data_IF_662794531993
#
_entry.id   IF_662794531993
#
_cell.length_a   1.000
_cell.length_b   1.000
_cell.length_c   1.000
_cell.angle_alpha   90.00
_cell.angle_beta   90.00
_cell.angle_gamma   90.00
#
_symmetry.space_group_name_H-M   'P 1'
#
loop_
_entity.id
_entity.type
_entity.pdbx_description
1 polymer ?
#
# COMPACT_ATOMS: atom_id res chain seq x y z
N UNK A 1 5.97 13.80 7.78
CA UNK A 1 6.78 12.86 9.09
C UNK A 1 6.31 10.95 8.88
N UNK A 2 7.34 10.32 8.51
CA UNK A 2 7.13 9.30 8.41
C UNK A 2 6.90 8.39 9.07
N UNK A 3 6.58 9.05 10.73
CA UNK A 3 6.12 8.30 11.87
C UNK A 3 4.27 7.96 12.18
N UNK A 4 3.85 8.59 10.85
CA UNK A 4 2.29 8.45 10.82
C UNK A 4 1.95 7.42 9.99
N UNK A 5 2.68 7.16 8.77
CA UNK A 5 2.86 6.17 8.19
C UNK A 5 3.67 4.43 8.86
N UNK A 6 4.51 4.71 9.50
CA UNK A 6 5.08 3.51 10.63
C UNK A 6 3.72 3.31 11.26
N UNK A 7 3.32 4.06 12.08
CA UNK A 7 1.86 3.37 13.19
C UNK A 7 0.83 2.90 12.82
N UNK A 8 0.83 3.28 11.29
CA UNK A 8 -0.28 2.72 10.73
C UNK A 8 -0.40 1.51 9.94
N UNK A 9 1.27 1.49 9.36
CA UNK A 9 1.56 0.10 8.56
C UNK A 9 1.39 -0.91 9.80
N UNK A 10 2.10 -0.58 11.13
CA UNK A 10 1.97 -1.63 12.25
C UNK A 10 0.62 -2.05 13.13
N UNK A 11 -0.33 -0.97 12.69
CA UNK A 11 -1.17 -1.39 13.43
C UNK A 11 -1.75 -2.18 13.54
N UNK A 12 -3.04 -2.48 14.89
CA UNK A 12 -3.46 -3.72 15.16
C UNK A 12 -4.16 -4.32 13.98
N UNK A 13 -4.26 -5.58 13.71
CA UNK A 13 -2.96 -6.76 14.34
C UNK A 13 -2.00 -6.69 13.55
N UNK A 14 -1.28 -6.65 14.39
CA UNK A 14 0.60 -6.24 13.85
C UNK A 14 1.11 -7.08 13.13
N UNK A 15 0.49 -8.51 13.07
CA UNK A 15 0.80 -9.88 12.07
C UNK A 15 0.57 -9.22 10.78
N UNK A 16 0.32 -8.38 9.93
CA UNK A 16 0.20 -8.11 9.08
C UNK A 16 0.61 -7.03 8.24
N UNK A 17 1.78 -6.42 9.36
CA UNK A 17 2.50 -4.89 8.85
C UNK A 17 3.32 -5.32 7.55
N UNK A 18 3.45 -6.50 7.24
CA UNK A 18 4.68 -6.96 5.87
C UNK A 18 3.89 -6.54 5.04
N UNK A 19 2.48 -6.99 4.57
CA UNK A 19 0.92 -6.24 3.58
C UNK A 19 1.55 -4.98 3.52
N UNK A 20 1.47 -3.97 4.47
CA UNK A 20 1.64 -2.43 4.38
C UNK A 20 3.32 -2.57 4.05
N UNK A 21 3.78 -2.98 3.97
CA UNK A 21 5.53 -2.94 3.46
C UNK A 21 5.72 -3.40 2.15
N UNK A 22 5.27 -4.82 1.54
CA UNK A 22 4.67 -5.05 0.51
C UNK A 22 4.13 -4.25 -0.28
N UNK A 23 3.36 -3.47 -0.19
CA UNK A 23 2.39 -2.87 -0.60
C UNK A 23 3.05 -1.52 -1.27
N UNK A 24 4.10 -1.10 -0.34
CA UNK A 24 4.41 0.22 -0.56
C UNK A 24 6.56 -0.49 -1.34
N UNK A 25 6.55 -1.23 -1.14
CA UNK A 25 7.79 -1.73 -2.47
C UNK A 25 6.95 -1.86 -3.61
N UNK A 26 5.39 -2.43 -4.06
CA UNK A 26 4.99 -2.68 -5.13
C UNK A 26 4.55 -0.65 -5.79
N UNK A 27 4.51 -0.03 -4.76
CA UNK A 27 3.89 1.45 -5.18
C UNK A 27 5.67 2.02 -5.91
N UNK A 28 6.07 1.80 -5.21
CA UNK A 28 7.82 2.38 -5.36
C UNK A 28 8.67 1.25 -6.90
N UNK A 29 7.78 0.47 -6.94
CA UNK A 29 8.73 -0.36 -8.43
C UNK A 29 9.30 -1.33 -8.40
N UNK A 30 9.82 -1.42 -7.02
CA UNK A 30 10.76 -2.42 -6.35
C UNK A 30 10.31 -4.03 -6.44
N UNK A 31 9.21 -4.15 -6.84
CA UNK A 31 7.92 -5.53 -7.34
C UNK A 31 7.46 -5.06 -7.86
N UNK A 32 7.29 -6.00 -9.55
CA UNK A 32 6.05 -6.21 -10.61
C UNK A 32 4.33 -6.26 -9.91
N UNK A 33 4.51 -7.01 -9.10
CA UNK A 33 2.58 -7.35 -8.23
C UNK A 33 2.95 -6.93 -7.49
N UNK A 34 1.73 -6.97 -6.84
CA UNK A 34 1.78 -7.27 -5.46
C UNK A 34 0.73 -8.07 -5.26
N UNK A 35 1.47 -9.09 -4.97
CA UNK A 35 1.29 -10.25 -4.57
C UNK A 35 2.84 -10.93 -3.56
N UNK A 36 1.94 -11.82 -2.25
CA UNK A 36 2.70 -12.26 -1.47
C UNK A 36 2.28 -13.74 -1.14
N UNK A 37 3.30 -14.62 -0.77
CA UNK A 37 3.13 -15.81 -0.07
C UNK A 37 2.15 -16.36 0.57
N UNK A 38 1.35 -17.42 0.65
CA UNK A 38 -0.03 -17.48 1.56
C UNK A 38 -1.48 -16.86 1.37
N UNK A 39 -1.03 -15.94 0.27
CA UNK A 39 -2.12 -14.59 -0.15
C UNK A 39 -2.08 -13.70 0.78
N UNK A 40 -1.22 -13.49 1.50
CA UNK A 40 -1.27 -12.00 2.68
C UNK A 40 -1.32 -11.02 2.10
N UNK A 41 -1.07 -10.44 0.68
CA UNK A 41 -1.24 -9.29 0.02
C UNK A 41 -3.11 -9.26 0.36
N UNK A 42 -3.54 -9.87 0.90
CA UNK A 42 -5.00 -9.22 1.31
C UNK A 42 -5.22 -9.47 2.51
N UNK A 43 -4.22 -9.52 3.20
CA UNK A 43 -4.20 -9.33 4.95
C UNK A 43 -4.23 -8.07 5.95
N UNK A 44 -4.59 -6.94 4.93
CA UNK A 44 -5.02 -5.86 5.25
C UNK A 44 -5.97 -5.38 3.94
N UNK A 45 -7.50 -4.16 4.26
CA UNK A 45 -8.09 -4.14 3.97
C UNK A 45 -7.85 -3.13 2.62
N UNK A 46 -9.01 -2.96 1.44
CA UNK A 46 -8.64 -1.55 0.75
C UNK A 46 -8.34 -0.42 1.32
N UNK A 47 -9.43 0.36 2.11
CA UNK A 47 -9.38 1.24 2.80
C UNK A 47 -8.08 1.55 3.79
N UNK A 48 -6.97 0.08 4.67
CA UNK A 48 -5.89 0.53 5.21
C UNK A 48 -5.25 1.01 4.24
N UNK A 49 -4.84 0.45 2.87
CA UNK A 49 -3.79 -0.19 1.41
C UNK A 49 -4.52 2.11 1.22
N UNK A 50 -5.31 1.94 1.28
CA UNK A 50 -5.32 3.88 0.82
C UNK A 50 -5.08 4.39 1.40
N UNK A 51 -5.04 4.08 2.67
CA UNK A 51 -4.78 5.26 3.65
C UNK A 51 -3.42 5.06 3.78
N UNK A 52 -2.41 4.15 3.29
CA UNK A 52 -0.96 3.19 3.24
C UNK A 52 -0.38 4.74 2.05
N UNK A 53 -1.15 4.69 1.46
CA UNK A 53 -0.82 5.19 -0.21
C UNK A 53 -0.80 7.19 0.48
N UNK A 54 -1.68 7.35 0.80
CA UNK A 54 -1.81 8.94 1.29
C UNK A 54 -1.20 9.50 2.28
N UNK A 55 -0.33 8.11 3.19
CA UNK A 55 0.58 8.37 4.22
C UNK A 55 1.93 8.82 3.43
N UNK A 56 1.99 7.98 2.61
CA UNK A 56 3.28 7.65 2.13
C UNK A 56 3.78 8.85 0.77
N UNK A 57 2.72 9.46 0.06
CA UNK A 57 2.47 10.97 -0.11
C UNK A 57 3.25 11.77 0.81
N UNK A 58 2.21 11.89 1.68
CA UNK A 58 2.33 12.99 2.70
C UNK A 58 3.66 12.69 3.07
N UNK A 59 4.52 11.48 2.82
CA UNK A 59 5.80 11.32 3.97
C UNK A 59 7.04 11.33 2.53
N UNK A 60 6.58 12.31 1.02
CA UNK A 60 7.69 12.23 0.38
C UNK A 60 8.03 10.72 -0.13
N UNK A 61 7.63 9.50 0.28
CA UNK A 61 7.96 8.20 0.22
C UNK A 61 7.75 7.56 -1.08
N UNK A 62 7.16 7.74 -1.93
CA UNK A 62 6.39 7.88 -3.37
C UNK A 62 7.37 7.92 -4.02
N UNK A 63 8.63 7.57 -4.72
CA UNK A 63 9.60 7.73 -5.45
C UNK A 63 9.46 8.23 -6.72
N UNK A 64 8.49 7.55 -7.42
CA UNK A 64 7.77 7.82 -8.73
C UNK A 64 6.06 8.00 -8.56
N UNK A 65 5.78 9.22 -7.67
CA UNK A 65 4.29 9.63 -8.13
C UNK A 65 3.53 9.40 -9.25
N UNK A 66 3.86 8.99 -10.54
CA UNK A 66 3.06 8.67 -11.42
C UNK A 66 2.84 7.44 -11.71
N UNK A 67 3.60 6.80 -11.36
CA UNK A 67 3.76 4.86 -11.25
C UNK A 67 2.88 4.58 -9.74
N UNK A 68 2.82 5.46 -9.13
CA UNK A 68 2.21 4.92 -7.85
C UNK A 68 0.96 5.09 -7.68
N UNK A 69 0.36 6.67 -8.51
CA UNK A 69 -0.95 6.78 -8.80
C UNK A 69 -1.26 6.04 -9.79
N UNK A 70 -0.82 5.85 -10.75
CA UNK A 70 -0.98 4.71 -11.63
C UNK A 70 -1.65 3.27 -10.97
N UNK A 71 -0.58 2.67 -10.45
CA UNK A 71 -0.65 1.63 -9.58
C UNK A 71 -1.64 1.64 -8.55
N UNK A 72 -1.87 2.38 -7.78
CA UNK A 72 -3.20 2.55 -6.67
C UNK A 72 -4.59 2.84 -7.34
N UNK A 73 -4.28 3.67 -8.54
CA UNK A 73 -5.69 3.82 -9.26
C UNK A 73 -6.39 2.14 -10.07
N UNK A 74 -5.33 1.05 -10.33
CA UNK A 74 -5.54 -0.10 -10.83
C UNK A 74 -5.77 -1.22 -9.91
N UNK A 75 -5.20 -0.99 -8.26
CA UNK A 75 -5.64 -1.33 -7.10
C UNK A 75 -6.82 -1.64 -7.10
N UNK A 76 -7.47 0.13 -6.66
CA UNK A 76 -8.88 0.22 -6.69
C UNK A 76 -10.05 0.11 -7.72
N UNK A 77 -9.46 0.00 -8.90
CA UNK A 77 -10.67 -0.75 -9.83
C UNK A 77 -10.60 -1.59 -9.48
N UNK A 78 -9.89 -2.27 -9.36
CA UNK A 78 -10.13 -4.43 -9.69
C UNK A 78 -10.62 -4.81 -8.54
N UNK A 79 -10.61 -3.53 -6.75
CA UNK A 79 -11.36 -3.93 -6.15
C UNK A 79 -12.85 -3.33 -5.88
N UNK A 80 -13.25 -3.00 -7.49
CA UNK A 80 -14.85 -2.25 -7.43
C UNK A 80 -14.97 -1.08 -6.93
N UNK A 81 -13.90 -0.60 -6.55
CA UNK A 81 -14.23 0.98 -6.55
C UNK A 81 -13.77 2.26 -7.22
N UNK A 82 -15.02 2.76 -7.68
CA UNK A 82 -14.48 3.58 -9.48
C UNK A 82 -15.51 3.18 -10.54
N UNK A 83 -15.82 1.94 -10.70
CA UNK A 83 -17.52 1.46 -11.34
C UNK A 83 -18.45 2.51 -11.03
#
# INVERSE_FOLDING_TARGET
>A
STRELGKHIFSAPTFYYKTGIAFMSWLNGKQPGFQMVGGLHSGRSVCHLARTFELADQAGLLKDPALAAFRMSDYLRINGVGV
#
